data_IF_072165514461
#
_entry.id   IF_072165514461
#
_cell.length_a   1.000
_cell.length_b   1.000
_cell.length_c   1.000
_cell.angle_alpha   90.00
_cell.angle_beta   90.00
_cell.angle_gamma   90.00
#
_symmetry.space_group_name_H-M   'P 1'
#
loop_
_entity.id
_entity.type
_entity.pdbx_description
1 polymer ?
#
# COMPACT_ATOMS: atom_id res chain seq x y z
N UNK A 1 19.16 31.53 36.07
CA UNK A 1 17.98 31.35 35.33
C UNK A 1 18.39 29.43 34.49
N UNK A 2 17.62 28.91 34.90
CA UNK A 2 17.99 27.40 34.64
C UNK A 2 16.12 27.00 33.65
N UNK A 3 16.46 27.13 32.32
CA UNK A 3 15.26 26.92 31.37
C UNK A 3 14.96 25.11 31.81
N UNK A 4 14.10 25.23 32.17
CA UNK A 4 13.43 23.92 32.04
C UNK A 4 13.21 22.43 30.88
N UNK A 5 13.99 21.82 30.78
CA UNK A 5 14.02 20.75 30.14
C UNK A 5 12.35 20.72 29.12
N UNK A 6 12.30 20.92 27.99
CA UNK A 6 11.08 20.59 27.00
C UNK A 6 11.41 18.78 27.64
N UNK A 7 10.29 18.70 28.43
CA UNK A 7 9.70 16.87 28.13
C UNK A 7 9.16 16.61 26.38
N UNK A 8 9.60 16.04 25.93
CA UNK A 8 8.92 15.19 25.01
C UNK A 8 7.43 14.45 25.05
N UNK A 9 6.50 15.06 25.12
CA UNK A 9 5.46 14.38 25.17
C UNK A 9 5.35 13.04 24.29
N UNK A 10 4.88 12.02 25.03
CA UNK A 10 4.86 10.71 23.56
C UNK A 10 3.71 10.62 23.14
N UNK A 11 4.09 10.71 21.28
CA UNK A 11 2.95 10.87 20.50
C UNK A 11 1.92 9.78 20.71
N UNK A 12 0.99 10.71 20.90
CA UNK A 12 -0.22 9.65 20.70
C UNK A 12 -0.52 8.48 20.01
N UNK A 13 -0.77 7.12 19.96
CA UNK A 13 -0.93 6.52 19.28
C UNK A 13 -2.25 6.35 18.45
N UNK A 14 -2.54 7.19 17.25
CA UNK A 14 -3.76 7.34 16.55
C UNK A 14 -4.48 6.40 16.72
N UNK A 15 -5.69 6.61 17.56
CA UNK A 15 -6.71 5.46 17.58
C UNK A 15 -7.35 4.87 15.99
N UNK A 16 -7.20 5.95 14.98
CA UNK A 16 -7.66 5.29 13.73
C UNK A 16 -6.55 4.43 12.90
N UNK A 17 -7.32 2.83 12.65
CA UNK A 17 -6.01 2.28 11.62
C UNK A 17 -6.36 3.10 10.77
N UNK A 18 -4.91 2.68 10.06
CA UNK A 18 -4.57 2.98 8.18
C UNK A 18 -6.13 2.37 7.47
N UNK A 19 -6.71 3.52 7.03
CA UNK A 19 -7.87 2.89 6.26
C UNK A 19 -6.72 2.16 4.63
N UNK A 20 -5.48 2.68 4.49
CA UNK A 20 -4.67 1.52 3.66
C UNK A 20 -3.41 1.15 3.94
N UNK A 21 -2.75 0.27 3.60
CA UNK A 21 -1.28 -0.27 3.07
C UNK A 21 -0.63 0.16 1.60
N UNK A 22 0.55 0.79 1.19
CA UNK A 22 0.70 0.79 0.31
C UNK A 22 1.93 -0.19 0.38
N UNK A 23 2.18 -0.97 -0.48
CA UNK A 23 3.34 -2.12 -0.87
C UNK A 23 3.80 -1.69 -1.92
N UNK A 24 5.11 -1.71 -2.41
CA UNK A 24 6.08 -1.62 -3.33
C UNK A 24 6.97 -1.41 -3.59
N UNK A 25 7.25 -1.64 -4.79
CA UNK A 25 9.12 -2.09 -5.13
C UNK A 25 9.97 -0.82 -5.45
N UNK A 26 10.72 -0.38 -4.37
CA UNK A 26 11.98 0.77 -5.04
C UNK A 26 12.76 0.25 -6.15
N UNK A 27 13.09 1.29 -6.85
CA UNK A 27 13.94 1.59 -7.85
C UNK A 27 15.26 1.50 -6.91
N UNK A 28 16.03 0.39 -7.43
CA UNK A 28 17.91 0.07 -6.70
C UNK A 28 18.68 1.39 -6.96
N UNK A 29 19.05 1.84 -6.11
CA UNK A 29 20.19 3.32 -6.33
C UNK A 29 21.17 2.93 -7.03
N UNK A 30 21.12 3.55 -8.26
CA UNK A 30 22.40 3.99 -8.77
C UNK A 30 23.35 4.77 -8.92
N UNK A 31 24.78 4.38 -8.61
CA UNK A 31 26.08 5.34 -8.26
C UNK A 31 25.69 5.77 -6.99
N UNK A 32 27.10 6.87 -7.38
CA UNK A 32 27.73 7.68 -5.60
C UNK A 32 26.77 8.93 -5.37
N UNK A 33 25.74 9.23 -5.68
CA UNK A 33 24.94 9.86 -5.44
C UNK A 33 23.35 9.71 -4.67
N UNK A 34 23.10 10.26 -3.63
CA UNK A 34 21.94 9.82 -3.18
C UNK A 34 20.87 10.74 -3.83
N UNK A 35 20.31 10.81 -4.96
CA UNK A 35 19.10 11.41 -5.81
C UNK A 35 18.49 10.12 -6.00
N UNK A 36 17.38 10.39 -5.27
CA UNK A 36 15.82 8.77 -5.80
C UNK A 36 15.70 9.46 -6.94
N UNK A 37 15.12 8.44 -7.51
CA UNK A 37 14.58 7.74 -8.80
C UNK A 37 13.30 8.38 -8.74
N UNK A 38 13.28 9.28 -9.77
CA UNK A 38 12.21 9.57 -10.72
C UNK A 38 10.60 8.90 -10.34
N UNK A 39 11.21 7.91 -10.78
CA UNK A 39 9.65 6.75 -10.19
C UNK A 39 9.40 6.79 -8.87
N UNK A 40 10.58 6.62 -7.73
CA UNK A 40 10.34 6.71 -6.38
C UNK A 40 9.67 7.62 -6.02
N UNK A 41 10.08 9.04 -6.80
CA UNK A 41 9.51 10.21 -6.29
C UNK A 41 8.36 10.33 -6.36
N UNK A 42 7.92 9.64 -8.05
CA UNK A 42 6.53 9.80 -8.65
C UNK A 42 5.65 8.91 -7.17
N UNK A 43 5.98 7.90 -6.47
CA UNK A 43 5.40 6.91 -6.06
C UNK A 43 5.21 7.82 -5.03
N UNK A 44 5.79 8.74 -3.85
CA UNK A 44 5.52 9.07 -3.02
C UNK A 44 4.61 10.57 -3.29
N UNK A 45 4.35 10.78 -4.63
CA UNK A 45 3.17 11.83 -4.91
C UNK A 45 2.38 11.32 -5.11
N UNK A 46 1.92 9.88 -5.77
CA UNK A 46 0.70 9.17 -5.82
C UNK A 46 0.44 8.89 -4.35
N UNK A 47 1.15 8.57 -3.50
CA UNK A 47 0.31 8.55 -1.88
C UNK A 47 0.00 9.51 -1.32
N UNK A 48 0.39 10.68 -1.64
CA UNK A 48 0.46 11.62 -1.08
C UNK A 48 -1.14 12.86 -1.72
N UNK A 49 -1.27 12.24 -2.53
CA UNK A 49 -2.48 12.56 -3.44
C UNK A 49 -3.70 11.71 -3.35
N UNK A 50 -3.24 10.17 -3.00
CA UNK A 50 -4.49 9.25 -2.88
C UNK A 50 -5.02 9.78 -0.64
N UNK A 51 -4.04 9.74 -0.12
CA UNK A 51 -4.18 10.43 0.99
C UNK A 51 -5.21 11.41 0.95
N UNK A 52 -4.51 12.16 0.47
CA UNK A 52 -5.54 13.77 0.30
C UNK A 52 -6.96 13.35 -0.28
N UNK A 53 -6.69 12.22 -1.11
CA UNK A 53 -8.05 12.01 -1.86
C UNK A 53 -9.02 11.29 -0.86
N UNK A 54 -8.73 10.14 0.23
CA UNK A 54 -9.10 9.70 1.52
C UNK A 54 -9.33 10.28 2.28
N UNK A 55 -8.96 11.53 2.37
CA UNK A 55 -9.49 12.40 3.66
C UNK A 55 -10.70 13.45 3.34
N UNK A 56 -10.75 13.45 1.94
CA UNK A 56 -12.05 14.26 1.63
C UNK A 56 -13.19 13.39 1.30
N UNK A 57 -13.17 11.56 0.96
CA UNK A 57 -14.00 10.49 1.56
C UNK A 57 -14.04 9.99 2.67
N UNK A 58 -13.58 10.39 3.67
CA UNK A 58 -13.81 9.50 5.19
C UNK A 58 -13.75 10.65 6.28
N UNK A 59 -14.02 10.19 7.75
CA UNK A 59 -14.08 11.62 8.64
C UNK A 59 -13.35 11.39 9.51
N UNK A 60 -12.05 10.40 8.66
CA UNK A 60 -10.32 10.12 9.16
C UNK A 60 -9.83 10.92 10.07
N UNK A 61 -9.48 11.15 11.45
CA UNK A 61 -9.15 12.60 12.22
C UNK A 61 -7.85 13.13 11.63
N UNK A 62 -6.90 12.68 10.63
CA UNK A 62 -5.55 12.85 10.37
C UNK A 62 -5.08 13.57 11.29
N UNK A 63 -4.55 12.66 12.87
CA UNK A 63 -3.65 12.90 13.22
C UNK A 63 -2.78 11.95 12.82
N UNK A 64 -2.79 10.88 12.44
CA UNK A 64 -1.77 10.00 11.01
C UNK A 64 -2.42 10.12 9.85
N UNK A 65 -1.68 9.99 8.96
CA UNK A 65 -1.94 9.66 7.61
C UNK A 65 -2.86 8.43 7.39
N UNK A 66 -3.88 8.80 6.64
CA UNK A 66 -4.79 7.55 6.31
C UNK A 66 -4.15 5.95 5.69
N UNK A 67 -2.67 6.61 4.71
CA UNK A 67 -2.06 5.28 4.45
C UNK A 67 -0.61 5.38 5.01
N UNK A 68 -0.52 4.13 5.10
CA UNK A 68 1.19 3.85 5.48
C UNK A 68 1.80 3.68 4.15
N UNK A 69 3.15 4.51 3.99
CA UNK A 69 3.74 4.05 2.93
C UNK A 69 5.28 3.56 3.84
N UNK A 70 5.99 2.69 3.43
CA UNK A 70 7.36 2.35 3.94
C UNK A 70 8.38 3.39 3.09
N UNK A 71 8.99 4.31 3.45
CA UNK A 71 9.64 5.14 2.68
C UNK A 71 11.09 4.74 3.30
N UNK A 72 11.45 3.94 4.96
CA UNK A 72 12.86 3.66 5.23
C UNK A 72 13.45 2.28 5.08
N UNK A 73 14.37 2.05 4.19
CA UNK A 73 15.22 0.75 4.63
C UNK A 73 16.14 1.16 6.03
N UNK A 74 14.99 1.11 6.42
CA UNK A 74 15.48 0.90 8.55
C UNK A 74 16.24 -0.37 8.64
N UNK A 75 17.42 -0.42 8.50
CA UNK A 75 18.14 -1.88 9.08
C UNK A 75 17.55 -1.74 10.63
N UNK A 76 17.09 -3.06 11.07
CA UNK A 76 16.55 -2.67 12.20
C UNK A 76 15.58 -3.82 12.83
N UNK A 77 15.18 -3.89 14.62
CA UNK A 77 14.07 -4.66 14.16
C UNK A 77 12.28 -3.66 14.35
N UNK A 78 13.24 -2.60 15.16
CA UNK A 78 12.52 -1.17 15.16
C UNK A 78 11.10 -1.03 13.61
N UNK A 79 12.13 -0.74 12.46
CA UNK A 79 11.20 -0.98 11.14
C UNK A 79 10.25 -2.31 11.37
N UNK A 80 10.72 -3.49 11.37
CA UNK A 80 9.98 -5.27 11.08
C UNK A 80 8.65 -4.50 11.81
N UNK A 81 9.08 -4.33 13.25
CA UNK A 81 7.98 -4.19 13.89
C UNK A 81 7.04 -3.09 13.81
N UNK A 82 7.07 -1.99 12.71
CA UNK A 82 6.52 -0.56 12.43
C UNK A 82 5.66 -1.66 11.26
N UNK A 83 6.68 -2.48 10.66
CA UNK A 83 5.98 -2.67 9.30
C UNK A 83 4.82 -3.61 9.66
N UNK A 84 5.29 -4.72 10.81
CA UNK A 84 4.28 -5.79 10.80
C UNK A 84 3.34 -4.90 11.55
N UNK A 85 3.08 -4.02 12.84
CA UNK A 85 1.99 -2.97 12.95
C UNK A 85 1.09 -2.72 11.79
N UNK A 86 1.58 -1.90 11.00
CA UNK A 86 0.82 -1.50 10.25
C UNK A 86 0.18 -2.52 8.94
N UNK A 87 0.58 -3.51 9.02
CA UNK A 87 0.12 -4.53 8.05
C UNK A 87 -1.19 -5.70 9.18
N UNK A 88 -1.17 -5.06 10.35
CA UNK A 88 -2.06 -5.76 11.30
C UNK A 88 -3.20 -4.92 11.35
N UNK A 89 -2.69 -3.73 11.08
CA UNK A 89 -3.94 -2.94 11.44
C UNK A 89 -5.03 -2.32 10.67
N UNK A 90 -4.36 -1.99 8.97
CA UNK A 90 -4.66 -1.29 7.87
C UNK A 90 -5.68 -2.50 7.41
N UNK A 91 -6.52 -1.05 6.76
CA UNK A 91 -8.02 -1.92 6.17
C UNK A 91 -8.00 -2.45 4.95
N UNK A 92 -6.95 -2.03 4.00
CA UNK A 92 -6.94 -2.28 3.05
C UNK A 92 -5.38 -2.41 2.36
N UNK A 93 -5.54 -3.45 1.54
CA UNK A 93 -3.83 -3.60 0.83
C UNK A 93 -3.93 -3.22 -0.88
N UNK A 94 -2.95 -2.10 -0.76
CA UNK A 94 -2.88 -1.64 -2.06
C UNK A 94 -1.48 -2.16 -2.58
N UNK A 95 -1.19 -3.33 -3.44
CA UNK A 95 0.16 -3.23 -3.94
C UNK A 95 0.23 -2.67 -5.31
N UNK A 96 1.51 -2.04 -5.85
CA UNK A 96 1.68 -1.78 -6.93
C UNK A 96 2.15 -2.10 -7.95
N UNK A 97 1.42 -2.64 -8.62
CA UNK A 97 1.91 -3.81 -9.75
C UNK A 97 2.97 -2.74 -10.70
N UNK A 98 4.46 -3.65 -10.43
CA UNK A 98 4.99 -3.12 -11.94
C UNK A 98 6.38 -5.16 -12.06
N UNK A 99 6.59 -5.35 -12.76
CA UNK A 99 7.70 -6.14 -12.76
C UNK A 99 8.73 -6.72 -11.77
N UNK A 100 8.95 -5.68 -11.24
CA UNK A 100 10.26 -5.79 -9.75
C UNK A 100 8.86 -5.90 -8.31
N UNK A 101 7.81 -5.23 -8.22
CA UNK A 101 7.19 -5.83 -7.51
C UNK A 101 6.61 -7.07 -6.61
N UNK A 102 6.49 -8.09 -8.16
CA UNK A 102 6.46 -9.47 -7.97
C UNK A 102 8.18 -10.25 -7.68
N UNK A 103 9.08 -9.43 -7.76
CA UNK A 103 10.24 -9.84 -7.39
C UNK A 103 11.10 -9.51 -6.49
N UNK A 104 10.41 -8.88 -5.75
CA UNK A 104 11.02 -8.26 -4.29
C UNK A 104 10.45 -9.18 -3.07
N UNK A 105 11.51 -9.77 -2.48
CA UNK A 105 11.23 -10.58 -1.31
C UNK A 105 9.85 -10.10 -0.04
N UNK A 106 10.01 -9.05 0.34
CA UNK A 106 9.47 -8.30 1.07
C UNK A 106 8.50 -7.82 0.85
N UNK A 107 7.73 -7.77 -0.62
CA UNK A 107 6.48 -7.50 -1.15
C UNK A 107 5.81 -8.78 -0.92
N UNK A 108 6.53 -9.95 -1.31
CA UNK A 108 5.99 -11.29 -0.88
C UNK A 108 5.66 -11.33 -0.15
N UNK A 109 6.29 -11.00 1.17
CA UNK A 109 6.16 -11.07 2.71
C UNK A 109 5.12 -10.35 3.39
N UNK A 110 4.82 -8.95 2.70
CA UNK A 110 3.86 -8.23 2.97
C UNK A 110 2.38 -8.76 2.73
N UNK A 111 2.63 -9.01 1.30
CA UNK A 111 1.18 -10.51 0.64
C UNK A 111 0.82 -11.60 1.80
N UNK A 112 1.58 -11.92 1.86
CA UNK A 112 1.76 -13.25 2.90
C UNK A 112 0.89 -12.67 4.65
N UNK A 113 1.70 -11.86 4.72
CA UNK A 113 1.16 -11.25 6.42
C UNK A 113 -0.32 -11.04 5.94
N UNK A 114 -0.32 -9.95 4.56
CA UNK A 114 -2.12 -9.69 5.02
C UNK A 114 -3.10 -10.67 4.33
N UNK A 115 -2.71 -11.59 3.36
CA UNK A 115 -3.65 -13.17 2.83
C UNK A 115 -3.75 -14.02 4.16
N UNK A 116 -2.51 -14.16 4.86
CA UNK A 116 -2.86 -14.92 6.35
C UNK A 116 -4.08 -14.41 7.04
N UNK A 117 -3.97 -12.47 7.90
CA UNK A 117 -4.81 -11.91 7.84
C UNK A 117 -6.36 -12.60 7.55
N UNK A 118 -6.48 -12.14 6.73
CA UNK A 118 -7.87 -12.16 5.62
C UNK A 118 -8.45 -14.08 6.00
N UNK A 119 -7.45 -14.77 5.87
CA UNK A 119 -7.69 -16.45 5.64
C UNK A 119 -8.12 -16.54 7.68
N UNK A 120 -7.32 -15.96 8.45
CA UNK A 120 -7.67 -16.01 9.89
C UNK A 120 -9.32 -15.11 10.02
N UNK A 121 -9.66 -14.19 9.66
CA UNK A 121 -10.69 -13.51 9.99
C UNK A 121 -11.64 -14.50 9.20
N UNK A 122 -11.94 -14.84 8.08
CA UNK A 122 -12.34 -15.96 7.25
C UNK A 122 -13.27 -16.74 8.53
N UNK A 123 -11.74 -17.53 9.02
CA UNK A 123 -12.19 -18.42 9.57
C UNK A 123 -13.17 -18.29 10.76
N UNK A 124 -13.10 -17.31 11.26
CA UNK A 124 -14.07 -16.59 12.39
C UNK A 124 -15.09 -16.05 12.10
N UNK A 125 -15.60 -14.99 10.80
CA UNK A 125 -16.35 -14.33 10.15
C UNK A 125 -16.47 -14.33 9.03
N UNK A 126 -17.32 -14.76 8.41
CA UNK A 126 -17.66 -15.31 6.63
C UNK A 126 -18.08 -13.37 6.45
N UNK A 127 -16.87 -12.79 5.47
CA UNK A 127 -17.12 -11.94 4.66
C UNK A 127 -16.42 -12.07 2.97
N UNK A 128 -17.29 -11.51 2.40
CA UNK A 128 -17.36 -12.04 0.92
C UNK A 128 -16.60 -10.78 -0.14
N UNK A 129 -15.36 -10.33 0.30
CA UNK A 129 -14.95 -9.21 -0.17
C UNK A 129 -13.34 -9.54 0.08
N UNK A 130 -12.29 -8.88 -0.90
CA UNK A 130 -10.87 -9.14 -0.94
C UNK A 130 -10.88 -7.47 -0.65
N UNK A 131 -9.89 -7.53 0.40
CA UNK A 131 -9.59 -6.68 0.88
C UNK A 131 -8.02 -5.72 0.50
N UNK A 132 -7.91 -6.42 -0.77
CA UNK A 132 -6.97 -6.16 -1.69
C UNK A 132 -7.05 -5.34 -2.98
N UNK A 133 -6.75 -4.12 -2.78
CA UNK A 133 -7.06 -3.22 -4.32
C UNK A 133 -5.51 -2.63 -5.27
N UNK A 134 -5.25 -3.69 -6.06
CA UNK A 134 -3.93 -3.53 -6.83
C UNK A 134 -4.35 -1.92 -7.57
N UNK A 135 -2.80 -1.41 -7.52
CA UNK A 135 -2.52 -0.09 -8.70
C UNK A 135 -1.56 -0.39 -9.69
N UNK A 136 -2.20 -0.42 -10.87
CA UNK A 136 -1.22 -0.59 -12.02
C UNK A 136 -0.35 0.76 -12.26
N UNK A 137 0.74 0.31 -11.62
CA UNK A 137 1.65 1.62 -12.14
C UNK A 137 2.31 1.51 -13.71
N UNK A 138 2.50 0.17 -14.02
CA UNK A 138 2.32 0.16 -15.43
C UNK A 138 1.75 -0.52 -16.22
N UNK A 139 1.58 -0.30 -17.32
CA UNK A 139 0.51 -1.10 -18.34
C UNK A 139 0.77 -3.19 -18.27
N UNK A 140 -0.54 -3.58 -18.17
CA UNK A 140 -0.49 -4.98 -17.75
C UNK A 140 0.52 -6.01 -18.72
N UNK A 141 0.72 -5.31 -20.08
CA UNK A 141 1.75 -5.97 -21.17
C UNK A 141 3.74 -6.21 -20.28
N UNK A 142 3.83 -5.35 -18.97
CA UNK A 142 4.64 -5.18 -18.62
C UNK A 142 5.13 -5.93 -17.47
N UNK A 143 4.19 -7.30 -16.73
CA UNK A 143 4.15 -7.75 -15.50
C UNK A 143 3.49 -8.81 -15.69
N UNK A 144 3.99 -9.76 -15.21
CA UNK A 144 3.01 -11.41 -15.13
C UNK A 144 3.02 -11.49 -13.92
N UNK A 145 1.72 -11.46 -12.96
CA UNK A 145 1.33 -11.76 -11.46
C UNK A 145 1.38 -13.02 -11.56
N UNK A 146 2.21 -13.44 -10.13
CA UNK A 146 2.31 -14.90 -9.47
C UNK A 146 1.16 -15.48 -9.13
N UNK A 147 0.58 -16.85 -9.22
CA UNK A 147 -0.27 -17.26 -9.09
C UNK A 147 -1.69 -16.75 -7.99
N UNK A 148 -0.65 -16.12 -6.87
CA UNK A 148 -1.65 -15.60 -5.40
C UNK A 148 -2.20 -14.24 -5.82
N UNK A 149 -1.32 -13.42 -6.88
CA UNK A 149 -1.78 -11.97 -7.48
C UNK A 149 -2.92 -12.37 -8.59
N UNK A 150 -2.68 -13.60 -9.72
CA UNK A 150 -3.47 -13.39 -10.60
C UNK A 150 -4.74 -13.66 -10.31
N UNK A 151 -5.14 -14.27 -8.75
CA UNK A 151 -6.54 -14.26 -8.09
C UNK A 151 -7.25 -13.05 -7.95
N UNK A 152 -6.40 -11.96 -7.71
CA UNK A 152 -6.93 -10.38 -7.75
C UNK A 152 -7.50 -9.70 -8.66
N UNK A 153 -8.70 -9.20 -9.23
CA UNK A 153 -9.40 -8.54 -10.15
C UNK A 153 -8.73 -7.02 -10.04
N UNK A 154 -8.01 -6.66 -10.58
CA UNK A 154 -7.44 -5.15 -10.86
C UNK A 154 -7.85 -4.79 -11.92
N UNK A 155 -9.09 -5.41 -13.08
CA UNK A 155 -9.76 -4.66 -13.75
C UNK A 155 -11.19 -3.88 -12.62
N UNK A 156 -10.93 -2.41 -12.75
CA UNK A 156 -12.14 -1.50 -12.25
C UNK A 156 -12.31 -0.96 -13.36
N UNK A 157 -13.41 -1.07 -13.63
CA UNK A 157 -14.68 -0.77 -14.93
C UNK A 157 -14.18 1.31 -15.52
N UNK A 158 -14.34 1.71 -13.66
CA UNK A 158 -14.22 2.81 -13.58
C UNK A 158 -12.72 3.72 -14.35
N UNK A 159 -11.46 2.76 -14.01
CA UNK A 159 -10.64 3.18 -14.21
C UNK A 159 -10.43 3.21 -16.22
N UNK A 160 -10.83 2.33 -16.78
CA UNK A 160 -11.26 2.19 -18.45
C UNK A 160 -9.36 1.77 -19.12
N UNK A 161 -9.64 1.91 -20.20
CA UNK A 161 -8.47 1.03 -20.99
C UNK A 161 -7.53 1.76 -20.99
N UNK A 162 -6.89 3.12 -20.86
CA UNK A 162 -5.58 4.03 -20.80
C UNK A 162 -5.36 3.50 -19.63
N UNK A 163 -5.72 3.37 -18.63
CA UNK A 163 -5.30 2.68 -17.56
C UNK A 163 -4.49 1.64 -17.49
N UNK A 164 -5.53 0.77 -17.83
CA UNK A 164 -4.91 -0.80 -18.37
C UNK A 164 -3.46 -1.03 -18.94
N UNK A 165 -3.47 -0.10 -20.31
CA UNK A 165 -2.61 -0.08 -21.00
C UNK A 165 -1.02 0.70 -20.30
N UNK A 166 -1.18 1.64 -19.97
CA UNK A 166 -0.73 2.88 -19.53
C UNK A 166 0.16 2.84 -17.91
N UNK A 167 -0.80 2.09 -17.13
CA UNK A 167 -0.72 1.88 -15.84
C UNK A 167 -0.45 3.76 -15.63
N UNK A 168 -0.48 4.12 -13.64
CA UNK A 168 -0.78 5.63 -13.40
C UNK A 168 0.83 6.05 -14.05
N UNK A 169 1.92 5.59 -13.85
CA UNK A 169 3.49 5.97 -14.21
C UNK A 169 3.34 6.27 -15.79
N UNK A 170 2.73 5.54 -16.78
CA UNK A 170 2.26 5.54 -18.26
C UNK A 170 1.92 7.08 -18.51
N UNK A 171 0.74 7.52 -17.49
CA UNK A 171 -0.34 8.41 -17.79
C UNK A 171 0.47 9.62 -17.70
N UNK A 172 1.21 9.91 -16.29
CA UNK A 172 2.02 10.50 -15.60
C UNK A 172 3.19 11.16 -16.92
N UNK A 173 4.07 9.96 -17.51
CA UNK A 173 4.88 10.37 -18.64
C UNK A 173 4.13 11.20 -19.34
N UNK A 174 3.10 10.36 -20.22
CA UNK A 174 3.01 10.85 -21.03
C UNK A 174 2.06 13.03 -20.77
N UNK A 175 1.64 13.33 -19.98
CA UNK A 175 1.26 14.38 -20.06
C UNK A 175 -0.31 14.21 -19.30
N UNK A 176 -1.07 12.81 -19.72
CA UNK A 176 -2.11 12.91 -19.62
C UNK A 176 -2.71 13.32 -18.01
N UNK A 177 -2.80 14.37 -17.52
CA UNK A 177 -2.99 14.97 -16.22
C UNK A 177 -4.05 14.61 -15.88
N UNK A 178 -4.99 14.68 -16.65
CA UNK A 178 -6.46 14.70 -16.47
C UNK A 178 -6.58 12.99 -16.14
N UNK A 179 -6.53 12.42 -17.57
CA UNK A 179 -7.01 10.76 -16.76
C UNK A 179 -6.35 10.60 -15.91
N UNK A 180 -5.07 10.70 -15.69
CA UNK A 180 -4.59 10.48 -14.37
C UNK A 180 -4.67 10.44 -13.10
N UNK A 181 -5.32 12.17 -12.80
CA UNK A 181 -6.49 12.60 -11.66
C UNK A 181 -7.61 12.09 -11.24
N UNK A 182 -8.37 11.78 -12.44
CA UNK A 182 -9.23 10.73 -12.11
C UNK A 182 -9.35 9.05 -11.95
N UNK A 183 -8.37 8.54 -12.29
CA UNK A 183 -7.59 7.12 -11.67
C UNK A 183 -7.43 6.91 -10.61
N UNK A 184 -6.54 8.21 -10.07
CA UNK A 184 -6.62 8.30 -8.44
C UNK A 184 -7.80 8.13 -7.76
N UNK A 185 -8.23 9.42 -8.11
CA UNK A 185 -9.80 9.33 -7.46
C UNK A 185 -10.60 8.22 -7.44
N UNK A 186 -10.56 7.46 -8.97
CA UNK A 186 -11.15 5.95 -8.88
C UNK A 186 -10.62 4.98 -7.88
N UNK A 187 -9.57 5.37 -7.25
CA UNK A 187 -8.74 4.46 -6.81
C UNK A 187 -8.91 4.63 -5.33
N UNK A 188 -9.23 5.72 -4.83
CA UNK A 188 -9.43 6.55 -3.28
C UNK A 188 -10.80 6.00 -3.41
N UNK A 189 -11.95 5.64 -4.12
CA UNK A 189 -12.88 5.60 -4.45
C UNK A 189 -13.17 4.51 -4.27
N UNK A 190 -12.58 3.45 -4.83
CA UNK A 190 -12.42 1.69 -4.72
C UNK A 190 -11.48 1.22 -3.32
N UNK A 191 -10.83 2.08 -2.52
CA UNK A 191 -10.25 1.90 -1.07
C UNK A 191 -11.09 2.16 -0.37
N UNK A 192 -11.90 3.47 -0.20
CA UNK A 192 -12.76 3.69 0.69
C UNK A 192 -13.89 2.12 0.76
N UNK A 193 -14.49 2.61 -0.04
CA UNK A 193 -15.97 0.93 -0.39
C UNK A 193 -14.92 -0.21 0.07
N UNK A 194 -14.15 -1.02 0.02
CA UNK A 194 -13.10 -1.84 -0.19
C UNK A 194 -13.33 -1.68 1.69
N UNK A 195 -12.53 -0.39 2.30
CA UNK A 195 -12.18 -0.48 3.86
C UNK A 195 -13.67 -0.87 4.69
N UNK A 196 -15.22 -0.11 3.87
CA UNK A 196 -16.35 -0.04 4.63
C UNK A 196 -17.01 -1.48 4.38
N UNK A 197 -16.59 -2.55 3.15
CA UNK A 197 -17.41 -3.44 3.35
C UNK A 197 -16.65 -4.72 3.35
N UNK A 198 -15.15 -4.82 3.84
CA UNK A 198 -14.21 -5.86 4.42
C UNK A 198 -14.77 -5.38 6.17
N UNK A 199 -14.25 -4.55 6.21
CA UNK A 199 -14.37 -4.54 7.99
C UNK A 199 -13.07 -5.23 8.11
N UNK A 200 -11.95 -5.29 7.90
CA UNK A 200 -10.71 -6.42 8.34
C UNK A 200 -10.59 -6.01 9.83
N UNK A 201 -10.62 -6.67 11.06
CA UNK A 201 -10.64 -6.41 12.29
C UNK A 201 -9.11 -6.22 12.43
N UNK A 202 -8.33 -5.80 13.16
CA UNK A 202 -6.80 -5.98 13.72
C UNK A 202 -6.68 -7.31 14.05
N UNK A 203 -5.06 -7.76 13.99
CA UNK A 203 -4.53 -9.54 13.86
C UNK A 203 -3.71 -9.38 14.82
N UNK A 204 -3.20 -10.16 15.99
CA UNK A 204 -2.12 -10.01 16.59
C UNK A 204 -0.56 -10.25 15.83
N UNK A 205 0.45 -9.94 16.17
CA UNK A 205 1.86 -9.73 15.12
C UNK A 205 2.49 -10.58 15.04
N UNK A 206 2.26 -11.60 15.88
CA UNK A 206 2.66 -13.17 16.05
C UNK A 206 2.09 -14.16 15.18
N UNK A 207 1.06 -13.62 14.49
CA UNK A 207 0.62 -14.11 12.99
C UNK A 207 1.58 -13.88 11.75
N UNK A 208 2.45 -13.09 12.13
CA UNK A 208 3.65 -12.82 11.01
C UNK A 208 5.01 -13.17 11.49
N UNK A 209 5.54 -14.01 12.57
CA UNK A 209 6.66 -14.76 12.91
C UNK A 209 7.36 -15.02 11.92
N UNK A 210 6.81 -15.98 10.75
CA UNK A 210 7.43 -16.52 9.72
C UNK A 210 6.85 -16.20 8.09
N UNK A 211 7.21 -15.13 8.25
CA UNK A 211 6.44 -14.52 6.83
C UNK A 211 7.27 -15.48 5.32
N UNK A 212 6.69 -15.41 4.50
CA UNK A 212 7.20 -16.72 3.45
C UNK A 212 7.13 -15.44 2.13
N UNK A 213 7.95 -14.87 1.48
CA UNK A 213 8.17 -15.04 -0.02
C UNK A 213 7.29 -15.83 -0.70
N UNK A 214 5.51 -15.20 -0.68
CA UNK A 214 4.45 -16.13 -1.63
C UNK A 214 4.80 -15.78 -2.97
N UNK A 215 5.82 -14.96 -3.68
CA UNK A 215 6.25 -15.01 -4.92
C UNK A 215 7.34 -15.78 -5.69
N UNK A 216 8.08 -16.37 -4.77
CA UNK A 216 9.00 -17.66 -4.98
C UNK A 216 8.09 -18.74 -5.36
N UNK A 217 8.65 -19.22 -6.35
CA UNK A 217 7.91 -21.31 -6.54
C UNK A 217 6.97 -20.75 -7.38
N UNK A 218 6.60 -20.00 -8.13
CA UNK A 218 6.01 -19.92 -9.50
C UNK A 218 6.71 -19.65 -10.48
#
# INVERSE_FOLDING_TARGET
>A
MIHPASEKTPATVSSDPYVFFMSYARTPFKGDRPKKDDSDLALEQFHAQLCSDIMQLTDHDGEESPGFLDQRMGVGADWENRLKQALATCRVFVPIYTSRYFTREWCGKEWDAFARRQEEQLRTRPYTGNAIVPVLWVGTQHWTPPRVAAKVQYAHPDLGKDYLQSGLYGLKQAGRRVKYRSSVWALAQMIVKVAQQTSLEPCDVELFKDLRNVFEGD
#
